data_IF_379077821092
#
_entry.id   IF_379077821092
#
_cell.length_a   1.000
_cell.length_b   1.000
_cell.length_c   1.000
_cell.angle_alpha   90.00
_cell.angle_beta   90.00
_cell.angle_gamma   90.00
#
_symmetry.space_group_name_H-M   'P 1'
#
loop_
_entity.id
_entity.type
_entity.pdbx_description
1 polymer ?
#
# COMPACT_ATOMS: atom_id res chain seq x y z
N UNK A 1 1.23 -27.86 -9.31
CA UNK A 1 0.01 -27.01 -7.88
C UNK A 1 0.68 -25.91 -7.35
N UNK A 2 0.71 -24.62 -8.02
CA UNK A 2 1.43 -23.68 -7.32
C UNK A 2 0.10 -22.42 -6.69
N UNK A 3 0.39 -22.59 -5.49
CA UNK A 3 -0.28 -21.44 -4.37
C UNK A 3 0.36 -20.42 -4.89
N UNK A 4 -0.18 -19.88 -5.95
CA UNK A 4 0.20 -18.28 -6.34
C UNK A 4 -0.53 -17.61 -5.00
N UNK A 5 0.10 -17.28 -4.24
CA UNK A 5 -0.61 -15.79 -2.83
C UNK A 5 -0.35 -14.37 -3.89
N UNK A 6 -1.11 -14.18 -4.02
CA UNK A 6 -1.94 -13.06 -4.68
C UNK A 6 -1.38 -11.91 -4.12
N UNK A 7 -0.69 -11.96 -3.32
CA UNK A 7 0.03 -10.28 -2.84
C UNK A 7 1.18 -9.72 -3.82
N UNK A 8 1.06 -8.26 -3.42
CA UNK A 8 1.49 -7.09 -5.02
C UNK A 8 3.30 -7.49 -3.92
N UNK A 9 3.78 -7.47 -4.96
CA UNK A 9 5.20 -7.68 -4.81
C UNK A 9 5.63 -6.18 -4.18
N UNK A 10 5.87 -5.92 -3.11
CA UNK A 10 5.91 -4.58 -2.69
C UNK A 10 7.72 -4.92 -2.23
N UNK A 11 8.04 -3.42 -2.84
CA UNK A 11 9.41 -3.08 -1.99
C UNK A 11 9.52 -1.68 -1.16
N UNK A 12 9.98 -2.05 0.09
CA UNK A 12 9.49 -0.50 0.56
C UNK A 12 11.31 0.29 1.22
N UNK A 13 11.27 1.44 0.82
CA UNK A 13 12.51 1.86 0.76
C UNK A 13 12.73 2.41 2.19
N UNK A 14 13.98 2.06 2.48
CA UNK A 14 14.69 2.86 3.85
C UNK A 14 14.15 3.65 4.59
N UNK A 15 13.81 5.12 4.07
CA UNK A 15 13.74 6.22 4.32
C UNK A 15 11.80 5.53 4.79
N UNK A 16 10.87 4.72 3.55
CA UNK A 16 9.82 4.79 4.65
C UNK A 16 9.55 3.24 5.60
N UNK A 17 10.62 2.84 5.67
CA UNK A 17 10.74 1.68 6.58
C UNK A 17 11.36 2.16 8.03
N UNK A 18 12.10 3.51 8.12
CA UNK A 18 12.00 3.94 9.06
C UNK A 18 10.71 5.05 10.01
N UNK A 19 10.44 5.31 9.14
CA UNK A 19 9.07 6.24 9.26
C UNK A 19 7.96 5.62 9.51
N UNK A 20 7.72 4.52 9.05
CA UNK A 20 6.65 3.35 9.42
C UNK A 20 7.12 2.86 11.01
N UNK A 21 8.37 2.22 11.30
CA UNK A 21 9.05 1.91 12.65
C UNK A 21 8.51 2.98 13.52
N UNK A 22 8.81 4.47 13.16
CA UNK A 22 8.40 5.52 13.84
C UNK A 22 6.60 5.93 14.40
N UNK A 23 5.92 5.01 13.61
CA UNK A 23 4.60 4.98 13.61
C UNK A 23 4.30 3.72 14.47
N UNK A 24 4.88 3.01 14.60
CA UNK A 24 4.25 1.86 15.18
C UNK A 24 4.19 0.31 14.29
N UNK A 25 5.31 0.11 13.35
CA UNK A 25 5.47 -0.80 12.54
C UNK A 25 4.44 -1.23 11.74
N UNK A 26 3.52 -0.81 11.78
CA UNK A 26 1.97 -1.10 10.57
C UNK A 26 1.84 0.27 9.45
N UNK A 27 1.18 -0.25 8.51
CA UNK A 27 0.22 0.29 7.51
C UNK A 27 -0.59 -0.19 6.62
N UNK A 28 -1.82 0.27 6.48
CA UNK A 28 -2.47 -0.37 5.59
C UNK A 28 -2.71 0.00 4.11
N UNK A 29 -2.96 -0.60 3.08
CA UNK A 29 -2.77 -0.18 1.80
C UNK A 29 -4.43 -0.16 1.19
N UNK A 30 -5.26 0.37 0.97
CA UNK A 30 -6.88 0.35 0.11
C UNK A 30 -7.03 -0.08 -1.19
N UNK A 31 -8.01 -0.81 -1.08
CA UNK A 31 -8.40 -0.71 -3.00
C UNK A 31 -7.87 0.38 -3.81
N UNK A 32 -7.37 0.48 -4.93
CA UNK A 32 -6.86 1.04 -5.81
C UNK A 32 -8.19 1.51 -6.39
N UNK A 33 -9.19 2.93 -6.24
CA UNK A 33 -10.04 3.38 -6.80
C UNK A 33 -9.48 3.33 -8.20
N UNK A 34 -10.76 2.96 -9.05
CA UNK A 34 -10.88 3.55 -10.41
C UNK A 34 -11.50 4.67 -10.63
N UNK A 35 -11.34 5.92 -10.39
CA UNK A 35 -11.92 6.87 -11.07
C UNK A 35 -12.71 6.81 -12.20
N UNK A 36 -13.91 6.80 -13.06
CA UNK A 36 -14.23 6.92 -13.81
C UNK A 36 -15.34 6.47 -14.57
N UNK A 37 -16.44 7.44 -14.74
CA UNK A 37 -17.49 7.22 -15.81
C UNK A 37 -17.54 7.54 -17.29
N UNK A 38 -16.39 8.59 -17.16
CA UNK A 38 -16.11 8.86 -18.55
C UNK A 38 -14.29 9.34 -18.54
N UNK A 39 -13.82 9.11 -17.69
CA UNK A 39 -12.12 9.11 -17.58
C UNK A 39 -11.63 8.48 -16.69
N UNK A 40 -10.64 7.40 -17.22
CA UNK A 40 -10.30 6.21 -16.03
C UNK A 40 -9.02 7.04 -15.66
N UNK A 41 -8.92 7.37 -14.42
CA UNK A 41 -7.65 8.27 -13.78
C UNK A 41 -7.65 6.81 -12.74
N UNK A 42 -6.56 6.07 -13.00
CA UNK A 42 -6.28 5.24 -11.80
C UNK A 42 -5.08 5.86 -11.18
N UNK A 43 -5.41 6.63 -10.23
CA UNK A 43 -4.75 6.98 -9.14
C UNK A 43 -4.12 6.15 -8.12
N UNK A 44 -2.83 6.10 -7.76
CA UNK A 44 -1.79 5.46 -6.87
C UNK A 44 -2.79 5.51 -5.55
N UNK A 45 -3.33 4.39 -4.53
CA UNK A 45 -3.74 4.39 -3.58
C UNK A 45 -2.99 5.15 -3.09
N UNK A 46 -3.81 6.03 -1.32
CA UNK A 46 -3.33 6.45 -1.02
C UNK A 46 -2.95 5.58 0.40
N UNK A 47 -1.30 5.22 0.74
CA UNK A 47 -1.05 4.47 2.36
C UNK A 47 -1.36 5.13 3.50
N UNK A 48 -1.86 4.49 3.94
CA UNK A 48 -1.83 4.72 6.03
C UNK A 48 -0.87 4.25 6.71
N UNK A 49 -0.59 4.61 7.59
CA UNK A 49 -0.32 4.21 8.64
C UNK A 49 -0.85 3.52 10.23
N UNK A 50 -0.46 2.71 10.13
CA UNK A 50 -1.10 1.61 11.44
C UNK A 50 -2.17 0.45 10.64
N UNK A 51 -3.05 0.11 11.82
CA UNK A 51 -3.61 -0.89 10.65
C UNK A 51 -5.15 -0.48 10.07
N UNK A 52 -5.58 -1.06 9.55
CA UNK A 52 -7.05 -0.83 9.40
C UNK A 52 -8.16 -0.26 10.20
N UNK A 53 -8.84 0.41 9.65
CA UNK A 53 -10.18 0.91 10.72
C UNK A 53 -10.44 -0.22 11.32
N UNK A 54 -11.05 -0.29 12.20
CA UNK A 54 -12.08 -1.89 12.99
C UNK A 54 -13.41 -2.29 11.99
N UNK A 55 -13.40 -1.26 11.33
CA UNK A 55 -14.84 -1.66 10.46
C UNK A 55 -14.80 -2.56 9.36
N UNK A 56 -13.99 -2.79 8.99
CA UNK A 56 -13.74 -3.79 7.72
C UNK A 56 -12.46 -4.70 8.02
N UNK A 57 -11.90 -5.31 9.33
CA UNK A 57 -10.68 -6.05 9.31
C UNK A 57 -10.83 -7.30 8.33
N UNK A 58 -11.90 -8.26 7.82
CA UNK A 58 -11.76 -9.27 6.95
C UNK A 58 -11.71 -8.81 5.39
N UNK A 59 -12.18 -7.75 5.16
CA UNK A 59 -11.35 -7.04 3.94
C UNK A 59 -9.98 -6.98 3.63
N UNK A 60 -9.43 -6.75 4.51
CA UNK A 60 -7.82 -7.06 4.86
C UNK A 60 -6.91 -8.30 4.43
N UNK A 61 -5.91 -8.44 3.63
CA UNK A 61 -5.02 -9.36 3.95
C UNK A 61 -4.21 -8.84 4.95
N UNK A 62 -3.35 -9.58 5.78
CA UNK A 62 -1.86 -9.33 6.84
C UNK A 62 -0.92 -10.58 5.95
N UNK A 63 0.21 -9.57 6.45
CA UNK A 63 1.29 -10.08 5.73
C UNK A 63 2.76 -9.63 6.35
N UNK A 64 3.69 -9.89 6.96
CA UNK A 64 4.97 -8.85 7.01
C UNK A 64 5.98 -9.11 6.02
N UNK A 65 6.92 -7.72 6.23
CA UNK A 65 7.36 -8.10 4.81
C UNK A 65 8.92 -6.81 5.26
N UNK A 66 9.72 -6.97 5.27
CA UNK A 66 11.25 -5.98 5.95
C UNK A 66 10.30 -5.88 7.64
N UNK A 67 10.02 -6.16 8.14
CA UNK A 67 9.91 -5.99 9.47
C UNK A 67 8.39 -5.38 9.84
N UNK A 68 7.83 -4.58 8.40
CA UNK A 68 6.67 -3.99 8.30
C UNK A 68 5.58 -5.12 8.10
N UNK A 69 3.85 -4.67 9.44
CA UNK A 69 3.41 -5.26 9.01
C UNK A 69 2.28 -4.58 7.94
N UNK A 70 1.97 -5.47 6.99
CA UNK A 70 1.14 -4.54 5.89
C UNK A 70 -0.43 -5.57 6.09
N UNK A 71 -1.38 -4.05 5.89
CA UNK A 71 -2.38 -5.17 6.02
C UNK A 71 -2.76 -4.42 4.05
N UNK A 72 -3.82 -5.28 3.06
CA UNK A 72 -3.90 -5.25 2.30
C UNK A 72 -5.46 -5.43 1.66
N UNK A 73 -6.17 -4.62 1.12
CA UNK A 73 -7.47 -4.76 0.55
C UNK A 73 -7.14 -6.15 -0.43
N UNK A 74 -7.98 -7.17 -0.02
CA UNK A 74 -8.24 -8.30 -1.00
C UNK A 74 -8.67 -8.19 -2.70
N UNK A 75 -8.78 -6.42 -2.55
CA UNK A 75 -9.72 -6.22 -3.71
C UNK A 75 -7.97 -5.30 -4.62
N UNK A 76 -7.12 -5.56 -3.88
CA UNK A 76 -5.94 -4.82 -4.58
C UNK A 76 -5.38 -5.61 -5.85
N UNK A 77 -4.96 -5.08 -7.09
CA UNK A 77 -4.40 -5.91 -7.89
C UNK A 77 -3.79 -5.26 -8.69
N UNK A 78 -2.60 -5.34 -8.92
CA UNK A 78 -1.79 -4.65 -9.26
C UNK A 78 -0.45 -5.47 -10.63
N UNK A 79 -0.33 -5.99 -11.73
CA UNK A 79 0.01 -6.63 -12.10
C UNK A 79 1.81 -6.55 -12.06
N UNK A 80 2.10 -5.73 -11.59
CA UNK A 80 4.03 -5.44 -11.63
C UNK A 80 4.29 -4.63 -10.26
N UNK A 81 5.75 -5.26 -9.97
CA UNK A 81 6.24 -4.66 -8.81
C UNK A 81 5.90 -3.30 -8.34
N UNK A 82 5.98 -2.75 -7.10
CA UNK A 82 5.53 -1.47 -6.80
C UNK A 82 6.29 -1.10 -5.29
N UNK A 83 6.78 -0.13 -5.48
CA UNK A 83 7.37 0.71 -3.63
C UNK A 83 6.68 1.39 -3.21
N UNK A 84 6.78 1.49 -2.01
CA UNK A 84 6.24 2.20 -0.83
C UNK A 84 7.73 3.09 -0.41
N UNK A 85 7.15 4.50 -0.71
CA UNK A 85 8.50 5.45 -0.06
C UNK A 85 8.13 6.80 0.11
N UNK A 86 8.96 7.45 1.27
CA UNK A 86 8.69 8.37 1.98
C UNK A 86 8.73 9.60 0.93
N UNK A 87 7.41 10.55 0.62
CA UNK A 87 7.42 11.89 0.20
C UNK A 87 7.26 12.85 1.32
N UNK A 88 7.80 13.56 1.16
CA UNK A 88 8.39 14.55 2.12
C UNK A 88 7.91 15.96 1.31
N UNK A 89 6.39 16.49 1.68
CA UNK A 89 5.85 17.55 1.22
C UNK A 89 6.53 18.54 1.97
N UNK A 90 6.11 20.32 1.87
CA UNK A 90 6.80 20.94 2.57
C UNK A 90 6.43 21.26 3.94
N UNK A 91 5.07 20.35 4.22
CA UNK A 91 4.57 20.33 5.63
C UNK A 91 4.28 19.26 6.58
N UNK A 92 3.74 17.79 5.69
CA UNK A 92 4.45 16.75 6.32
C UNK A 92 4.75 15.29 5.52
N UNK A 93 5.28 14.35 6.18
CA UNK A 93 5.59 13.34 5.57
C UNK A 93 4.73 12.44 5.16
N UNK A 94 4.42 11.77 4.24
CA UNK A 94 3.67 10.64 3.98
C UNK A 94 4.24 9.65 3.35
N UNK A 95 3.53 8.23 3.14
CA UNK A 95 3.92 7.05 2.30
C UNK A 95 3.41 7.45 0.83
N UNK A 96 3.97 7.56 -0.09
CA UNK A 96 3.66 6.95 -1.26
C UNK A 96 3.88 5.87 -2.27
N UNK A 97 3.36 5.48 -3.11
CA UNK A 97 3.38 4.36 -4.16
C UNK A 97 4.21 5.06 -5.22
N UNK A 98 5.33 4.32 -5.64
CA UNK A 98 6.57 4.46 -6.40
C UNK A 98 5.72 3.17 -8.00
N UNK A 99 6.67 3.47 -8.77
CA UNK A 99 6.26 2.56 -9.82
C UNK A 99 4.81 2.48 -10.36
N UNK A 100 4.09 2.77 -10.16
CA UNK A 100 2.54 2.82 -10.67
C UNK A 100 2.38 3.24 -11.79
N UNK A 101 1.67 2.31 -12.48
CA UNK A 101 1.13 2.66 -14.33
C UNK A 101 0.15 2.49 -14.66
N UNK A 102 -0.53 3.83 -15.22
CA UNK A 102 -1.51 4.09 -15.87
C UNK A 102 -1.80 2.97 -16.65
N UNK A 103 -2.31 1.78 -16.46
CA UNK A 103 -2.41 0.78 -17.60
C UNK A 103 -3.73 1.45 -18.73
#
# INVERSE_FOLDING_TARGET
MHHHRFFQDWTITPAAQAFIEQKGGAIHIPMNLSVGCCIHLDAPPEIEVGPPRPQDPAAYERFEKDGVTIYQDKRFDCGHPLTIDLSRGLLRAKLAVKGWRLA
#
